data_IF_710238075620
#
_entry.id   IF_710238075620
#
_cell.length_a   1.000
_cell.length_b   1.000
_cell.length_c   1.000
_cell.angle_alpha   90.00
_cell.angle_beta   90.00
_cell.angle_gamma   90.00
#
_symmetry.space_group_name_H-M   'P 1'
#
loop_
_entity.id
_entity.type
_entity.pdbx_description
1 polymer ?
#
# COMPACT_ATOMS: atom_id res chain seq x y z
N UNK A 1 12.81 21.22 -16.01
CA UNK A 1 12.11 22.21 -16.67
C UNK A 1 11.20 22.89 -15.67
N UNK A 2 9.93 21.55 -15.52
CA UNK A 2 9.02 21.92 -14.24
C UNK A 2 9.69 22.71 -13.34
N UNK A 3 10.32 22.32 -12.77
CA UNK A 3 11.43 22.89 -10.96
C UNK A 3 11.94 24.04 -11.05
N UNK A 4 12.25 24.66 -12.67
CA UNK A 4 12.72 25.50 -13.23
C UNK A 4 11.64 27.13 -12.79
N UNK A 5 10.87 26.62 -13.70
CA UNK A 5 9.01 27.09 -13.86
C UNK A 5 8.41 27.61 -12.53
N UNK A 6 8.53 26.46 -11.66
CA UNK A 6 7.88 26.08 -10.29
C UNK A 6 8.60 27.55 -9.57
N UNK A 7 9.82 27.17 -9.38
CA UNK A 7 11.04 28.54 -8.86
C UNK A 7 10.52 30.07 -9.11
N UNK A 8 10.18 30.21 -10.23
CA UNK A 8 9.68 31.32 -11.09
C UNK A 8 7.90 31.99 -10.71
N UNK A 9 7.26 31.24 -10.12
CA UNK A 9 6.28 31.32 -9.39
C UNK A 9 6.30 32.66 -8.58
N UNK A 10 7.56 32.15 -7.78
CA UNK A 10 8.01 33.51 -6.29
C UNK A 10 7.17 32.87 -5.58
N UNK A 11 6.68 33.67 -4.53
CA UNK A 11 6.08 33.21 -3.29
C UNK A 11 4.91 32.90 -3.38
N UNK A 12 3.88 32.29 -2.02
CA UNK A 12 2.64 32.54 -2.30
C UNK A 12 2.21 30.02 -2.34
N UNK A 13 3.18 29.76 -2.83
CA UNK A 13 3.21 28.16 -3.18
C UNK A 13 4.04 27.75 -2.20
N UNK A 14 4.61 27.87 -1.10
CA UNK A 14 5.44 27.36 -0.12
C UNK A 14 4.40 25.46 0.45
N UNK A 15 3.18 25.94 0.61
CA UNK A 15 2.78 24.73 1.03
C UNK A 15 3.17 23.47 0.28
N UNK A 16 3.00 23.68 -1.19
CA UNK A 16 2.99 22.88 -2.67
C UNK A 16 4.55 22.62 -2.70
N UNK A 17 5.51 23.05 -1.91
CA UNK A 17 7.14 22.83 -2.12
C UNK A 17 7.93 22.07 -0.90
N UNK A 18 9.17 21.76 -1.45
CA UNK A 18 9.41 21.02 -0.74
C UNK A 18 10.56 22.21 0.13
N UNK A 19 11.50 21.35 1.06
CA UNK A 19 12.64 22.25 1.65
C UNK A 19 13.36 22.80 0.80
N UNK A 20 13.75 22.38 -0.50
CA UNK A 20 14.60 23.05 -1.11
C UNK A 20 13.33 23.70 -2.36
N UNK A 21 12.86 24.47 -2.11
CA UNK A 21 11.72 25.29 -2.65
C UNK A 21 11.50 24.84 -4.09
N UNK A 22 11.40 23.49 -4.76
CA UNK A 22 11.00 22.92 -5.30
C UNK A 22 9.70 22.56 -5.37
N UNK A 23 8.57 22.02 -6.18
CA UNK A 23 7.10 21.56 -5.95
C UNK A 23 7.48 19.98 -5.52
N UNK A 24 6.79 19.71 -4.54
CA UNK A 24 6.43 18.47 -4.33
C UNK A 24 6.11 17.12 -5.00
N UNK A 25 6.32 16.28 -4.97
CA UNK A 25 6.38 14.93 -6.16
C UNK A 25 4.82 15.08 -6.09
N UNK A 26 3.97 14.93 -4.75
CA UNK A 26 3.02 15.13 -4.65
C UNK A 26 1.82 16.25 -5.68
N UNK A 27 2.46 17.53 -5.63
CA UNK A 27 2.19 19.21 -6.60
C UNK A 27 2.28 18.32 -7.80
N UNK A 28 3.16 17.64 -8.35
CA UNK A 28 3.93 17.41 -9.56
C UNK A 28 2.66 16.13 -10.21
N UNK A 29 2.26 15.26 -9.05
CA UNK A 29 1.58 14.27 -9.76
C UNK A 29 -0.26 14.73 -9.39
N UNK A 30 -0.40 15.49 -8.93
CA UNK A 30 -2.01 16.11 -8.18
C UNK A 30 -2.41 17.01 -9.11
N UNK A 31 -1.68 18.26 -9.39
CA UNK A 31 -1.90 19.39 -9.72
C UNK A 31 -1.26 19.51 -10.94
N UNK A 32 -0.03 19.89 -11.04
CA UNK A 32 0.68 20.07 -12.59
C UNK A 32 0.45 19.21 -13.75
N UNK A 33 0.62 18.16 -13.41
CA UNK A 33 0.74 16.71 -14.49
C UNK A 33 -0.78 16.93 -14.78
N UNK A 34 -2.21 16.87 -13.83
CA UNK A 34 -3.38 16.43 -14.23
C UNK A 34 -4.02 18.02 -14.57
N UNK A 35 -3.56 18.65 -14.27
CA UNK A 35 -4.85 20.20 -14.20
C UNK A 35 -3.90 21.26 -14.57
N UNK A 36 -2.41 21.38 -14.68
CA UNK A 36 -2.15 22.56 -15.51
C UNK A 36 -1.41 21.86 -16.85
N UNK A 37 -0.81 21.10 -17.19
CA UNK A 37 -0.06 20.65 -18.22
C UNK A 37 -1.01 19.34 -18.77
N UNK A 38 -2.02 19.08 -18.17
CA UNK A 38 -3.06 18.22 -18.56
C UNK A 38 -2.68 17.47 -19.29
N UNK A 39 -1.59 16.24 -19.11
CA UNK A 39 -0.36 15.32 -19.88
C UNK A 39 -1.23 14.63 -20.99
N UNK A 40 -2.43 14.33 -20.06
CA UNK A 40 -3.55 13.19 -21.34
C UNK A 40 -3.81 13.41 -22.73
N UNK A 41 -4.27 15.60 -22.97
CA UNK A 41 -4.39 15.81 -23.71
C UNK A 41 -3.03 16.93 -24.21
N UNK A 42 -2.34 16.60 -23.70
CA UNK A 42 -0.97 17.36 -23.89
C UNK A 42 0.42 16.65 -23.74
N UNK A 43 0.25 15.57 -24.59
CA UNK A 43 1.02 14.25 -24.73
C UNK A 43 2.59 15.04 -24.95
N UNK A 44 2.61 16.32 -26.04
CA UNK A 44 4.36 16.46 -26.27
C UNK A 44 4.90 16.59 -25.34
N UNK A 45 4.48 17.25 -24.01
CA UNK A 45 4.82 18.08 -22.70
C UNK A 45 5.51 16.70 -22.22
N UNK A 46 5.12 15.26 -21.92
CA UNK A 46 5.60 14.37 -21.55
C UNK A 46 6.92 13.59 -21.68
N UNK A 47 7.49 14.32 -23.01
CA UNK A 47 9.00 13.85 -23.23
C UNK A 47 10.00 13.64 -22.74
N UNK A 48 11.25 12.43 -22.60
CA UNK A 48 11.90 12.19 -21.96
C UNK A 48 12.79 13.65 -21.66
N UNK A 49 13.21 14.31 -23.23
CA UNK A 49 13.64 14.88 -23.18
C UNK A 49 12.79 16.54 -24.34
N UNK A 50 12.35 17.49 -23.84
CA UNK A 50 11.64 18.44 -24.32
C UNK A 50 12.62 19.04 -25.86
N UNK A 51 12.24 19.44 -26.54
CA UNK A 51 12.64 20.06 -27.41
C UNK A 51 12.63 21.88 -26.95
N UNK A 52 13.17 22.97 -27.77
CA UNK A 52 13.23 23.81 -26.63
C UNK A 52 12.12 24.93 -26.44
N UNK A 53 11.36 24.30 -27.83
CA UNK A 53 9.99 25.16 -27.88
C UNK A 53 8.83 24.74 -27.48
N UNK A 54 9.30 23.60 -27.06
CA UNK A 54 8.27 22.96 -26.09
C UNK A 54 8.18 23.13 -24.86
N UNK A 55 9.39 23.36 -24.04
CA UNK A 55 10.33 23.51 -22.89
C UNK A 55 9.61 24.85 -22.63
N UNK A 56 9.37 25.94 -23.41
CA UNK A 56 9.32 27.43 -23.11
C UNK A 56 8.04 27.32 -23.28
N UNK A 57 7.31 26.74 -23.64
CA UNK A 57 5.48 26.52 -24.02
C UNK A 57 5.06 26.35 -22.59
N UNK A 58 6.03 24.51 -22.09
CA UNK A 58 5.54 24.93 -20.94
C UNK A 58 5.59 25.68 -19.72
N UNK A 59 7.10 26.29 -19.97
CA UNK A 59 7.32 26.96 -18.98
C UNK A 59 6.53 28.31 -18.94
N UNK A 60 5.74 29.09 -20.27
CA UNK A 60 4.82 30.05 -20.14
C UNK A 60 3.42 29.66 -19.59
N UNK A 61 3.03 27.96 -19.47
CA UNK A 61 2.12 27.56 -19.32
C UNK A 61 2.41 27.20 -17.54
N UNK A 62 3.10 27.13 -17.15
CA UNK A 62 3.19 27.01 -15.20
C UNK A 62 3.30 29.01 -14.77
N UNK A 63 3.66 29.51 -15.84
CA UNK A 63 3.49 30.77 -15.28
C UNK A 63 2.31 31.30 -15.78
N UNK A 64 1.29 31.17 -16.54
CA UNK A 64 0.16 31.78 -16.51
C UNK A 64 -0.66 30.92 -15.43
N UNK A 65 -0.49 29.89 -15.02
CA UNK A 65 -1.58 29.15 -13.83
C UNK A 65 -0.74 29.11 -12.96
N UNK A 66 0.25 30.23 -12.47
CA UNK A 66 0.22 30.99 -11.15
C UNK A 66 0.09 31.74 -10.31
N UNK A 67 -1.36 32.42 -10.98
CA UNK A 67 -2.43 32.82 -10.14
C UNK A 67 -3.25 31.84 -9.34
N UNK A 68 -3.78 30.90 -10.20
CA UNK A 68 -4.18 29.29 -9.83
C UNK A 68 -3.70 28.83 -8.65
N UNK A 69 -2.16 28.82 -8.96
CA UNK A 69 -1.42 27.85 -8.10
C UNK A 69 -1.23 28.51 -6.29
N UNK A 70 -1.38 29.87 -6.22
CA UNK A 70 -1.43 30.36 -5.10
C UNK A 70 -2.39 30.76 -4.57
N UNK A 71 -3.50 30.35 -5.02
CA UNK A 71 -4.76 30.99 -4.40
C UNK A 71 -5.20 29.14 -4.65
N UNK A 72 -4.56 28.38 -4.92
CA UNK A 72 -4.88 26.63 -4.35
C UNK A 72 -4.36 26.85 -3.03
N UNK A 73 -2.96 26.89 -3.25
CA UNK A 73 -1.90 26.62 -1.91
C UNK A 73 -2.74 27.98 -1.02
N UNK A 74 -3.82 28.67 -1.13
CA UNK A 74 -4.31 29.61 -0.02
C UNK A 74 -5.52 28.92 0.31
N UNK A 75 -5.84 28.38 -0.03
CA UNK A 75 -6.94 27.10 -0.18
C UNK A 75 -6.46 26.08 0.69
N UNK A 76 -5.45 24.99 0.42
CA UNK A 76 -5.04 24.36 0.59
C UNK A 76 -5.12 24.81 2.70
N UNK A 77 -4.18 25.91 2.76
CA UNK A 77 -3.82 26.01 4.21
C UNK A 77 -5.56 26.77 5.20
N UNK A 78 -6.45 26.85 4.75
CA UNK A 78 -7.82 26.89 4.73
C UNK A 78 -8.41 25.64 5.17
N UNK A 79 -7.99 24.48 4.39
CA UNK A 79 -8.81 23.47 4.37
C UNK A 79 -8.16 22.24 5.78
N UNK A 80 -6.23 22.86 5.87
CA UNK A 80 -5.52 22.31 6.75
C UNK A 80 -6.28 22.97 8.02
N UNK A 81 -6.55 24.28 7.96
CA UNK A 81 -7.39 24.75 9.34
C UNK A 81 -8.47 24.14 9.94
N UNK A 82 -9.62 24.30 8.64
CA UNK A 82 -10.95 23.58 9.04
C UNK A 82 -10.69 22.12 9.41
N UNK A 83 -9.74 20.86 8.54
CA UNK A 83 -9.49 19.94 9.16
C UNK A 83 -9.18 19.64 10.79
N UNK A 84 -7.80 20.52 11.35
CA UNK A 84 -8.06 21.07 12.57
C UNK A 84 -8.82 21.10 13.69
N UNK A 85 -9.36 22.24 13.08
CA UNK A 85 -11.06 22.32 14.11
C UNK A 85 -11.91 21.35 14.19
N UNK A 86 -11.81 20.60 12.63
CA UNK A 86 -13.62 19.16 12.84
C UNK A 86 -12.29 18.11 13.50
N UNK A 87 -11.27 18.10 14.16
CA UNK A 87 -10.75 16.78 14.17
C UNK A 87 -10.36 15.72 13.04
N UNK A 88 -10.73 16.01 12.30
CA UNK A 88 -10.33 15.00 11.30
C UNK A 88 -8.83 14.21 10.74
N UNK A 89 -9.02 13.35 11.49
CA UNK A 89 -6.93 12.81 11.50
C UNK A 89 -7.22 11.07 10.09
N UNK A 90 -8.28 11.10 10.07
CA UNK A 90 -8.07 10.35 8.64
C UNK A 90 -7.75 11.02 7.33
N UNK A 91 -6.72 10.20 6.28
CA UNK A 91 -6.87 10.88 4.98
C UNK A 91 -5.63 11.37 4.43
N UNK A 92 -4.76 11.39 3.59
CA UNK A 92 -3.96 12.13 3.40
C UNK A 92 -4.02 13.27 2.92
N UNK A 93 -3.51 14.24 3.50
CA UNK A 93 -4.49 15.75 3.20
C UNK A 93 -3.90 16.18 1.55
N UNK A 94 -2.70 15.98 1.42
CA UNK A 94 -1.63 16.26 0.19
C UNK A 94 -2.46 15.10 -0.94
N UNK A 95 -2.89 14.16 -0.45
CA UNK A 95 -3.48 13.19 -1.49
C UNK A 95 -4.80 13.89 -2.27
N UNK A 96 -5.83 13.78 -0.97
CA UNK A 96 -7.53 14.42 -0.89
C UNK A 96 -7.46 16.00 -1.42
N UNK A 97 -6.62 16.75 -1.13
CA UNK A 97 -7.13 17.99 -1.23
C UNK A 97 -6.72 19.03 -1.92
N UNK A 98 -5.27 18.28 -2.73
CA UNK A 98 -4.78 19.27 -3.93
C UNK A 98 -4.91 19.72 -4.84
N UNK A 99 -5.94 18.42 -5.76
CA UNK A 99 -7.09 18.35 -6.84
C UNK A 99 -7.78 19.45 -6.66
N UNK A 100 -8.64 19.38 -5.36
CA UNK A 100 -10.02 20.35 -5.10
C UNK A 100 -9.75 21.43 -4.33
N UNK A 101 -7.87 21.47 -4.08
CA UNK A 101 -7.81 23.28 -3.81
C UNK A 101 -7.74 23.58 -4.93
N UNK A 102 -6.91 23.35 -5.99
CA UNK A 102 -6.71 23.93 -7.76
C UNK A 102 -8.18 23.71 -8.52
N UNK A 103 -9.26 23.34 -7.81
CA UNK A 103 -10.24 23.26 -8.67
C UNK A 103 -10.98 25.07 -7.96
N UNK A 104 -10.94 24.74 -6.47
CA UNK A 104 -11.52 25.62 -5.74
C UNK A 104 -11.23 26.94 -6.17
N UNK A 105 -9.50 27.04 -6.60
CA UNK A 105 -9.07 28.38 -6.63
C UNK A 105 -9.54 28.87 -8.71
N UNK A 106 -9.69 27.54 -9.20
CA UNK A 106 -10.82 28.01 -10.79
C UNK A 106 -11.51 28.45 -10.55
N UNK A 107 -12.68 27.70 -9.64
CA UNK A 107 -14.03 27.98 -9.33
C UNK A 107 -14.28 29.28 -8.84
N UNK A 108 -13.51 29.56 -7.66
CA UNK A 108 -13.77 30.41 -6.88
C UNK A 108 -12.74 31.79 -6.40
N UNK A 109 -11.18 31.21 -6.81
CA UNK A 109 -10.49 32.15 -6.81
C UNK A 109 -9.51 32.33 -5.37
N UNK A 110 -9.35 33.21 -4.64
CA UNK A 110 -8.43 33.48 -3.78
C UNK A 110 -9.76 32.94 -2.69
N UNK A 111 -9.36 32.63 -1.00
CA UNK A 111 -10.75 32.64 -0.03
C UNK A 111 -11.06 34.01 0.24
N UNK A 112 -12.14 34.40 0.12
CA UNK A 112 -12.71 35.13 0.67
C UNK A 112 -13.45 35.37 1.66
N UNK A 113 -14.12 35.89 2.48
CA UNK A 113 -14.81 36.03 3.71
C UNK A 113 -15.53 34.73 3.82
N UNK A 114 -16.36 34.05 2.95
CA UNK A 114 -17.03 32.65 3.32
C UNK A 114 -15.81 31.64 3.01
N UNK A 115 -15.23 31.81 2.91
CA UNK A 115 -13.37 31.06 3.20
C UNK A 115 -13.40 29.14 4.32
N UNK A 116 -14.09 29.74 5.47
CA UNK A 116 -14.18 29.31 6.35
C UNK A 116 -15.36 27.77 6.45
N UNK A 117 -16.35 28.60 5.74
CA UNK A 117 -17.79 27.91 5.63
C UNK A 117 -17.83 26.65 4.38
N UNK A 118 -17.60 27.41 2.96
CA UNK A 118 -16.66 26.48 2.39
C UNK A 118 -15.59 25.81 2.53
N UNK A 119 -14.72 25.70 3.50
CA UNK A 119 -13.45 24.68 3.35
C UNK A 119 -14.53 23.38 4.21
N UNK A 120 -15.06 24.16 5.48
CA UNK A 120 -16.00 22.68 5.82
C UNK A 120 -17.11 22.30 5.34
N UNK A 121 -17.97 22.74 4.23
CA UNK A 121 -18.40 22.08 3.56
C UNK A 121 -17.41 21.09 2.76
N UNK A 122 -16.77 21.47 1.97
CA UNK A 122 -15.85 21.03 1.32
C UNK A 122 -14.87 19.41 2.07
N UNK A 123 -15.09 20.16 3.11
CA UNK A 123 -14.25 18.88 3.81
C UNK A 123 -15.21 17.40 4.36
N UNK A 124 -16.36 18.56 4.78
CA UNK A 124 -17.43 17.56 4.68
C UNK A 124 -17.98 16.76 3.68
N UNK A 125 -18.07 17.35 2.47
CA UNK A 125 -17.94 16.43 1.05
C UNK A 125 -17.31 15.20 0.96
N UNK A 126 -16.48 15.75 1.46
CA UNK A 126 -14.87 14.55 1.06
C UNK A 126 -14.83 13.73 2.28
N UNK A 127 -15.11 13.75 3.68
CA UNK A 127 -15.12 13.00 4.57
C UNK A 127 -16.15 12.42 5.23
N UNK A 128 -17.45 13.06 5.37
CA UNK A 128 -18.77 12.22 5.43
C UNK A 128 -19.28 11.45 4.37
N UNK A 129 -19.78 12.27 2.55
CA UNK A 129 -19.84 11.69 2.05
C UNK A 129 -19.49 10.60 0.90
N UNK A 130 -18.28 10.24 1.47
CA UNK A 130 -17.27 8.61 1.12
C UNK A 130 -17.44 7.43 1.77
N UNK A 131 -16.87 7.73 3.08
CA UNK A 131 -16.53 6.89 3.92
C UNK A 131 -17.84 6.60 4.68
N UNK A 132 -18.43 6.95 5.06
CA UNK A 132 -19.89 6.70 6.08
C UNK A 132 -20.67 5.97 5.14
N UNK A 133 -21.45 6.80 4.29
CA UNK A 133 -22.10 6.20 3.07
C UNK A 133 -21.75 4.86 2.67
N UNK A 134 -20.78 4.63 2.11
CA UNK A 134 -19.94 3.08 1.52
C UNK A 134 -20.09 2.25 2.98
N UNK A 135 -19.84 2.59 4.50
CA UNK A 135 -19.80 1.28 4.76
C UNK A 135 -21.04 1.11 5.34
N UNK A 136 -21.96 2.05 5.53
CA UNK A 136 -23.51 2.09 5.99
C UNK A 136 -24.16 0.95 4.86
N UNK A 137 -24.08 1.42 3.72
CA UNK A 137 -24.60 0.71 2.58
C UNK A 137 -24.37 -0.42 2.45
N UNK A 138 -22.73 -0.99 2.75
CA UNK A 138 -22.43 -2.29 3.03
C UNK A 138 -23.01 -2.82 3.74
N UNK A 139 -23.12 -2.48 5.52
CA UNK A 139 -23.90 -2.43 6.76
C UNK A 139 -25.28 -3.30 6.27
N UNK A 140 -26.09 -2.15 5.48
CA UNK A 140 -27.78 -2.07 5.27
C UNK A 140 -27.11 -3.51 4.33
N UNK A 141 -26.52 -3.46 3.02
CA UNK A 141 -26.72 -4.84 2.38
C UNK A 141 -26.59 -6.30 3.07
N UNK A 142 -25.91 -6.01 3.70
CA UNK A 142 -25.16 -7.71 4.45
C UNK A 142 -26.06 -7.74 5.83
N UNK A 143 -27.09 -6.63 6.20
CA UNK A 143 -28.07 -6.69 7.21
C UNK A 143 -29.43 -7.65 6.38
N UNK A 144 -29.54 -7.82 5.50
CA UNK A 144 -30.51 -9.07 4.27
C UNK A 144 -30.09 -10.48 4.07
N UNK A 145 -30.89 -11.26 4.76
CA UNK A 145 -30.42 -13.05 5.14
C UNK A 145 -30.15 -13.67 4.07
N UNK A 146 -31.55 -12.85 2.91
CA UNK A 146 -31.23 -13.16 1.73
C UNK A 146 -29.84 -13.46 0.73
N UNK A 147 -28.99 -11.85 1.04
CA UNK A 147 -28.27 -11.39 0.81
C UNK A 147 -26.89 -12.35 1.48
N UNK A 148 -26.76 -12.85 2.61
CA UNK A 148 -25.96 -13.33 3.29
C UNK A 148 -25.92 -15.22 2.90
N UNK A 149 -27.09 -15.76 2.67
CA UNK A 149 -27.27 -16.47 2.17
C UNK A 149 -27.02 -17.08 0.92
N UNK A 150 -27.09 -15.95 -0.15
CA UNK A 150 -26.75 -16.01 -1.55
C UNK A 150 -24.79 -16.06 -1.45
N UNK A 151 -24.48 -15.28 -1.15
CA UNK A 151 -23.04 -15.29 -0.78
C UNK A 151 -22.38 -16.64 0.14
N UNK A 152 -23.19 -16.84 1.02
CA UNK A 152 -22.26 -18.17 1.42
C UNK A 152 -22.68 -19.56 0.27
N UNK A 153 -23.73 -19.45 -0.34
CA UNK A 153 -23.48 -20.56 -1.42
C UNK A 153 -22.70 -20.23 -2.40
N UNK A 154 -22.28 -19.09 -2.51
CA UNK A 154 -21.11 -18.93 -3.73
C UNK A 154 -19.67 -18.97 -2.80
N UNK A 155 -19.76 -18.96 -1.85
CA UNK A 155 -18.65 -19.72 -0.89
C UNK A 155 -18.19 -20.82 -0.76
N UNK A 156 -19.37 -22.05 -0.45
CA UNK A 156 -19.27 -22.77 -0.20
C UNK A 156 -19.30 -23.71 -2.10
N UNK A 157 -19.61 -23.14 -3.19
CA UNK A 157 -19.12 -23.41 -4.35
C UNK A 157 -17.74 -23.19 -4.66
N UNK A 158 -16.79 -22.20 -4.39
CA UNK A 158 -15.87 -21.66 -4.64
C UNK A 158 -15.23 -21.95 -4.14
N UNK A 159 -14.94 -22.31 -2.61
CA UNK A 159 -14.09 -22.84 -1.63
C UNK A 159 -13.69 -24.38 -2.23
N UNK A 160 -14.42 -25.32 -2.44
CA UNK A 160 -14.22 -26.50 -3.20
C UNK A 160 -13.89 -26.91 -4.38
N UNK A 161 -14.10 -25.33 -5.25
CA UNK A 161 -13.41 -25.37 -6.71
C UNK A 161 -12.12 -25.46 -6.69
N UNK A 162 -10.90 -25.13 -5.82
CA UNK A 162 -9.91 -24.93 -5.12
C UNK A 162 -8.90 -26.03 -4.99
N UNK A 163 -8.23 -26.42 -6.08
CA UNK A 163 -7.80 -28.30 -5.90
C UNK A 163 -6.49 -27.85 -6.45
N UNK A 164 -5.15 -28.29 -5.52
CA UNK A 164 -4.01 -28.35 -6.10
C UNK A 164 -3.29 -28.92 -6.75
N UNK A 165 -2.81 -29.13 -7.83
CA UNK A 165 -1.78 -30.13 -8.50
C UNK A 165 -0.70 -30.54 -8.06
N UNK A 166 -0.45 -32.00 -8.49
CA UNK A 166 0.99 -32.10 -8.18
C UNK A 166 2.69 -31.48 -8.87
N UNK A 167 2.13 -30.96 -9.51
CA UNK A 167 3.33 -30.03 -10.14
C UNK A 167 4.60 -29.54 -9.16
N UNK A 168 5.90 -29.68 -9.68
CA UNK A 168 6.86 -29.77 -8.70
C UNK A 168 6.71 -28.40 -8.60
N UNK A 169 7.21 -27.55 -7.44
CA UNK A 169 7.18 -26.94 -6.53
C UNK A 169 9.17 -26.15 -6.95
N UNK A 170 10.05 -26.83 -7.11
CA UNK A 170 11.29 -26.32 -7.05
C UNK A 170 12.07 -25.39 -7.68
N UNK A 171 11.32 -25.49 -9.00
CA UNK A 171 11.86 -24.49 -10.30
C UNK A 171 11.60 -23.47 -10.54
N UNK A 172 10.25 -23.31 -9.87
CA UNK A 172 9.55 -21.61 -9.16
C UNK A 172 10.79 -21.51 -8.07
N UNK A 173 11.41 -21.72 -6.95
CA UNK A 173 12.25 -21.37 -5.94
C UNK A 173 13.62 -21.03 -6.57
N UNK A 174 13.72 -21.63 -7.05
CA UNK A 174 15.39 -21.42 -8.03
C UNK A 174 15.20 -20.18 -9.29
N UNK A 175 14.01 -19.96 -10.10
CA UNK A 175 13.67 -19.02 -10.61
C UNK A 175 13.93 -17.63 -9.34
N UNK A 176 12.78 -17.50 -8.53
CA UNK A 176 13.19 -16.47 -7.39
C UNK A 176 14.42 -15.79 -7.42
N UNK A 177 15.77 -16.77 -7.23
CA UNK A 177 17.17 -16.66 -7.04
C UNK A 177 17.20 -15.17 -8.51
N UNK A 178 17.16 -15.48 -9.75
CA UNK A 178 17.49 -14.33 -10.65
C UNK A 178 16.35 -13.02 -10.54
N UNK A 179 15.05 -13.61 -10.51
CA UNK A 179 13.95 -12.39 -9.75
C UNK A 179 14.71 -11.54 -9.03
N UNK A 180 14.73 -12.15 -7.78
CA UNK A 180 15.04 -11.23 -6.47
C UNK A 180 16.96 -10.81 -6.10
N UNK A 181 17.77 -11.42 -7.16
CA UNK A 181 18.96 -11.46 -7.17
C UNK A 181 19.81 -10.22 -7.98
N UNK A 182 20.80 -10.13 -8.11
CA UNK A 182 21.33 -8.89 -8.19
C UNK A 182 21.02 -9.11 -10.00
N UNK A 183 21.41 -7.42 -10.98
CA UNK A 183 21.21 -7.27 -12.48
C UNK A 183 22.21 -6.14 -12.79
N UNK A 184 23.29 -6.07 -12.96
CA UNK A 184 24.17 -5.12 -12.88
C UNK A 184 24.28 -5.04 -14.78
N UNK A 185 23.64 -5.61 -15.02
CA UNK A 185 24.10 -5.46 -16.97
C UNK A 185 22.62 -5.78 -17.46
N UNK A 186 22.32 -4.90 -18.85
CA UNK A 186 21.13 -4.65 -19.45
C UNK A 186 20.58 -5.97 -19.81
N UNK A 187 21.69 -7.23 -20.29
CA UNK A 187 21.11 -8.54 -20.63
C UNK A 187 20.83 -9.28 -18.81
N UNK A 188 21.31 -9.14 -17.96
CA UNK A 188 20.69 -9.89 -16.66
C UNK A 188 19.23 -8.77 -16.18
N UNK A 189 18.95 -7.60 -16.21
CA UNK A 189 17.44 -7.10 -16.09
C UNK A 189 16.35 -7.64 -17.53
N UNK A 190 16.88 -8.21 -18.86
CA UNK A 190 16.31 -8.77 -19.54
C UNK A 190 15.92 -10.68 -19.06
N UNK A 191 16.81 -10.98 -18.46
CA UNK A 191 16.82 -12.35 -18.03
C UNK A 191 15.91 -12.36 -17.08
N UNK A 192 15.86 -11.02 -15.74
CA UNK A 192 15.13 -10.74 -14.54
C UNK A 192 13.30 -10.70 -15.30
N UNK A 193 13.18 -9.67 -16.12
CA UNK A 193 11.80 -9.59 -16.72
C UNK A 193 10.84 -10.84 -17.07
N UNK A 194 11.91 -11.88 -18.17
CA UNK A 194 11.83 -13.10 -18.70
C UNK A 194 11.39 -14.35 -17.62
N UNK A 195 12.29 -14.20 -16.39
CA UNK A 195 12.26 -15.18 -15.18
C UNK A 195 10.99 -14.51 -14.76
N UNK A 196 10.75 -13.47 -14.30
CA UNK A 196 9.50 -13.05 -13.50
C UNK A 196 8.11 -13.41 -13.96
N UNK A 197 8.00 -12.75 -15.80
CA UNK A 197 6.99 -13.76 -16.49
C UNK A 197 6.53 -15.15 -16.81
N UNK A 198 7.75 -15.72 -16.28
CA UNK A 198 7.61 -17.70 -15.97
C UNK A 198 7.14 -17.89 -15.30
N UNK A 199 7.41 -17.19 -13.66
CA UNK A 199 7.30 -17.31 -12.47
C UNK A 199 5.70 -16.96 -12.28
N UNK A 200 5.05 -15.55 -13.13
CA UNK A 200 3.97 -15.48 -12.71
C UNK A 200 2.87 -16.66 -13.31
N UNK A 201 3.05 -17.03 -14.33
CA UNK A 201 3.04 -18.20 -15.34
C UNK A 201 3.26 -19.63 -14.74
N UNK A 202 3.79 -19.60 -13.70
CA UNK A 202 4.30 -20.60 -12.89
C UNK A 202 2.89 -21.66 -11.70
N UNK A 203 2.24 -22.94 -11.64
CA UNK A 203 0.93 -22.96 -10.90
C UNK A 203 1.75 -23.13 -9.33
N UNK A 204 2.79 -22.90 -9.36
CA UNK A 204 3.19 -23.03 -8.04
C UNK A 204 2.92 -22.02 -6.91
N UNK A 205 2.94 -20.84 -7.13
CA UNK A 205 2.01 -20.14 -6.44
C UNK A 205 0.68 -20.58 -6.01
N UNK A 206 -0.35 -20.94 -7.00
CA UNK A 206 -1.68 -21.01 -7.40
C UNK A 206 -1.52 -22.62 -6.18
N UNK A 207 -0.46 -23.70 -6.53
CA UNK A 207 -0.84 -25.10 -5.95
C UNK A 207 -0.31 -24.54 -4.30
N UNK A 208 0.62 -24.14 -3.87
CA UNK A 208 1.03 -23.88 -2.32
C UNK A 208 0.00 -23.39 -1.79
N UNK A 209 -0.63 -22.41 -2.37
CA UNK A 209 -2.34 -21.80 -1.60
C UNK A 209 -3.18 -22.30 -1.88
N UNK A 210 -3.47 -23.48 -2.83
CA UNK A 210 -4.56 -24.58 -2.39
C UNK A 210 -4.31 -25.55 -1.14
N UNK A 211 -3.25 -25.57 -1.09
CA UNK A 211 -2.42 -26.83 -0.15
C UNK A 211 -2.70 -26.43 0.80
N UNK A 212 -2.89 -25.05 1.60
CA UNK A 212 -2.87 -24.58 2.64
C UNK A 212 -3.90 -24.94 3.37
N UNK A 213 -5.14 -25.96 2.65
CA UNK A 213 -6.44 -26.16 3.49
C UNK A 213 -6.19 -27.61 3.38
N UNK A 214 -4.90 -28.12 3.29
CA UNK A 214 -5.10 -29.62 4.10
C UNK A 214 -3.92 -29.92 5.30
N UNK A 215 -4.29 -30.67 6.13
CA UNK A 215 -3.70 -30.94 7.14
C UNK A 215 -2.14 -31.23 7.15
N UNK A 216 -2.40 -31.98 6.06
CA UNK A 216 -0.90 -32.45 5.41
C UNK A 216 -0.29 -32.12 4.35
N UNK A 217 -0.79 -30.64 4.30
CA UNK A 217 0.24 -29.39 3.56
C UNK A 217 2.02 -29.53 3.81
N UNK A 218 2.92 -29.90 3.02
CA UNK A 218 4.42 -29.71 3.04
C UNK A 218 4.47 -28.96 2.46
N UNK A 219 4.08 -27.53 3.14
CA UNK A 219 4.82 -26.20 3.01
C UNK A 219 6.31 -26.10 3.50
N UNK A 220 6.60 -25.29 2.64
CA UNK A 220 8.13 -24.71 2.88
C UNK A 220 8.44 -23.46 4.06
N UNK A 221 7.34 -23.15 4.63
CA UNK A 221 6.86 -22.49 5.57
C UNK A 221 5.89 -22.62 6.52
N UNK A 222 5.94 -22.52 7.91
CA UNK A 222 4.14 -22.85 8.44
C UNK A 222 3.43 -21.35 8.58
N UNK A 223 2.23 -21.29 7.78
CA UNK A 223 1.61 -20.20 7.45
C UNK A 223 0.96 -19.49 8.70
N UNK A 224 1.22 -20.39 9.98
CA UNK A 224 0.46 -19.66 11.19
C UNK A 224 1.89 -18.54 11.56
N UNK A 225 3.47 -19.66 11.38
CA UNK A 225 4.27 -18.93 11.93
C UNK A 225 5.15 -16.90 11.20
N UNK A 226 4.44 -17.46 9.94
CA UNK A 226 4.77 -16.54 9.18
C UNK A 226 3.38 -15.57 9.43
N UNK A 227 2.58 -15.86 10.04
CA UNK A 227 1.54 -15.20 10.08
C UNK A 227 0.58 -14.02 9.45
N UNK A 228 -0.15 -15.19 8.27
CA UNK A 228 -1.07 -14.99 7.44
C UNK A 228 -2.22 -15.97 7.39
N UNK A 229 -2.19 -16.76 8.23
CA UNK A 229 -3.49 -17.49 9.19
C UNK A 229 -2.69 -17.61 11.18
N UNK A 230 -4.08 -17.75 11.19
CA UNK A 230 -3.75 -18.24 13.30
C UNK A 230 -4.23 -19.62 13.03
N UNK A 231 -4.43 -20.70 12.03
CA UNK A 231 -4.25 -21.57 12.56
C UNK A 231 -3.93 -22.61 10.64
N UNK A 232 -3.42 -24.13 10.73
CA UNK A 232 -3.30 -24.82 9.65
C UNK A 232 -4.28 -26.00 10.29
N UNK A 233 -4.61 -26.76 8.86
CA UNK A 233 -5.23 -25.95 7.56
C UNK A 233 -5.92 -25.00 7.61
N UNK A 234 -6.10 -23.68 7.02
CA UNK A 234 -6.56 -22.52 6.75
C UNK A 234 -7.95 -22.67 6.64
N UNK A 235 -8.89 -22.02 7.73
CA UNK A 235 -10.38 -22.31 7.81
C UNK A 235 -10.91 -21.84 6.97
N UNK A 236 -12.27 -22.00 6.71
CA UNK A 236 -13.19 -21.84 5.33
C UNK A 236 -13.89 -20.41 6.08
N UNK A 237 -13.60 -19.39 5.29
CA UNK A 237 -13.73 -18.25 5.38
C UNK A 237 -15.13 -17.34 5.78
N UNK A 238 -15.26 -16.96 6.65
CA UNK A 238 -17.22 -16.28 7.20
C UNK A 238 -16.98 -15.10 5.98
N UNK A 239 -18.46 -15.01 5.33
CA UNK A 239 -19.08 -13.88 5.18
C UNK A 239 -19.32 -12.37 5.81
N UNK A 240 -19.66 -12.66 7.17
CA UNK A 240 -19.65 -11.95 8.12
C UNK A 240 -20.01 -12.71 9.70
N UNK A 241 -18.76 -11.43 10.91
CA UNK A 241 -18.51 -12.30 12.09
C UNK A 241 -17.26 -11.63 12.46
N UNK A 242 -17.34 -11.67 13.83
CA UNK A 242 -15.85 -11.43 14.40
C UNK A 242 -14.91 -11.84 13.87
N UNK A 243 -13.32 -11.50 13.42
CA UNK A 243 -12.78 -12.19 12.66
C UNK A 243 -12.30 -12.78 13.83
N UNK A 244 -11.68 -14.16 13.98
CA UNK A 244 -11.19 -14.57 15.18
C UNK A 244 -9.56 -14.14 14.75
N UNK A 245 -9.22 -13.42 14.00
CA UNK A 245 -7.64 -12.46 14.32
C UNK A 245 -8.08 -11.70 13.22
N UNK A 246 -6.96 -10.50 13.67
CA UNK A 246 -6.29 -9.39 12.62
C UNK A 246 -5.38 -10.22 11.30
N UNK A 247 -5.47 -11.18 11.66
CA UNK A 247 -4.36 -12.24 10.24
C UNK A 247 -5.09 -12.01 8.90
N UNK A 248 -4.27 -11.74 7.83
CA UNK A 248 -4.84 -11.88 6.61
C UNK A 248 -6.30 -12.73 6.13
N UNK A 249 -5.62 -14.12 6.28
CA UNK A 249 -6.91 -14.82 5.90
C UNK A 249 -7.68 -15.25 6.48
N UNK A 250 -7.95 -15.15 8.04
CA UNK A 250 -9.10 -15.18 8.39
C UNK A 250 -10.00 -14.06 8.53
N UNK A 251 -9.81 -13.15 8.05
CA UNK A 251 -10.64 -11.78 7.86
C UNK A 251 -12.06 -12.12 7.04
N UNK A 252 -13.01 -12.18 7.57
CA UNK A 252 -14.22 -12.20 6.90
C UNK A 252 -14.42 -11.50 5.64
N UNK A 253 -15.63 -11.81 4.47
CA UNK A 253 -15.38 -11.08 3.28
C UNK A 253 -16.08 -10.01 3.55
N UNK A 254 -17.05 -9.49 5.01
CA UNK A 254 -17.34 -7.95 4.82
C UNK A 254 -16.12 -7.24 5.05
N UNK A 255 -15.44 -7.75 6.43
CA UNK A 255 -14.25 -6.71 6.60
C UNK A 255 -12.71 -6.67 5.55
N UNK A 256 -12.77 -7.65 4.99
CA UNK A 256 -12.26 -7.33 3.82
C UNK A 256 -12.52 -5.90 2.88
N UNK A 257 -14.45 -6.27 2.30
CA UNK A 257 -14.56 -5.11 1.54
C UNK A 257 -14.92 -3.79 2.39
N UNK A 258 -14.82 -3.78 3.79
CA UNK A 258 -14.68 -2.74 4.67
C UNK A 258 -13.66 -2.01 4.59
N UNK A 259 -12.44 -2.51 4.45
CA UNK A 259 -11.19 -2.30 4.91
C UNK A 259 -10.87 -1.68 3.15
N UNK A 260 -11.29 -2.39 2.20
CA UNK A 260 -11.71 -1.93 0.88
C UNK A 260 -12.26 -0.19 0.70
N UNK A 261 -12.96 -0.58 0.82
CA UNK A 261 -14.28 0.96 1.10
C UNK A 261 -13.59 1.55 1.45
N UNK A 262 -12.80 1.83 3.29
CA UNK A 262 -12.02 2.84 3.98
C UNK A 262 -10.76 2.78 2.94
N UNK A 263 -10.35 2.22 2.11
CA UNK A 263 -8.75 2.79 1.51
C UNK A 263 -9.17 3.81 0.12
N UNK A 264 -10.38 3.33 -0.27
CA UNK A 264 -10.99 3.71 -1.82
C UNK A 264 -10.89 5.28 -1.59
N UNK A 265 -9.81 5.83 -2.24
CA UNK A 265 -9.91 7.37 -2.55
C UNK A 265 -11.05 7.62 -3.75
N UNK A 266 -11.16 6.75 -4.75
CA UNK A 266 -11.31 6.96 -5.98
C UNK A 266 -12.84 6.15 -6.40
N UNK A 267 -14.25 5.78 -5.12
CA UNK A 267 -15.00 5.32 -4.95
C UNK A 267 -15.54 4.51 -6.43
N UNK A 268 -15.89 5.89 -7.36
CA UNK A 268 -16.46 5.80 -8.77
C UNK A 268 -16.15 4.47 -9.52
N UNK A 269 -14.64 4.55 -9.26
CA UNK A 269 -13.81 3.16 -10.09
C UNK A 269 -14.17 1.83 -9.97
N UNK A 270 -14.88 1.87 -8.42
CA UNK A 270 -15.31 0.41 -7.81
C UNK A 270 -16.24 -0.35 -7.97
N UNK A 271 -16.61 -1.44 -8.45
CA UNK A 271 -18.20 -1.84 -8.34
C UNK A 271 -18.73 -1.74 -7.14
N UNK A 272 -20.21 -1.99 -7.34
CA UNK A 272 -20.92 -1.76 -6.77
C UNK A 272 -21.10 -2.78 -5.19
N UNK A 273 -22.11 -1.88 -4.32
CA UNK A 273 -21.34 -3.26 -3.56
C UNK A 273 -21.82 -4.67 -3.30
N UNK A 274 -23.42 -5.01 -3.85
CA UNK A 274 -23.32 -6.26 -4.42
C UNK A 274 -21.99 -7.36 -5.10
N UNK A 275 -21.82 -6.43 -6.34
CA UNK A 275 -20.62 -6.60 -7.20
C UNK A 275 -19.35 -7.11 -6.43
N UNK A 276 -18.88 -5.84 -5.59
CA UNK A 276 -18.15 -6.12 -4.75
C UNK A 276 -17.46 -7.07 -3.80
N UNK A 277 -19.24 -7.65 -3.14
CA UNK A 277 -19.02 -8.58 -1.97
C UNK A 277 -19.00 -9.74 -2.76
N UNK A 278 -19.87 -10.28 -3.85
CA UNK A 278 -19.47 -11.30 -4.64
C UNK A 278 -18.42 -11.69 -5.11
N UNK A 279 -17.65 -10.73 -5.80
CA UNK A 279 -16.14 -10.77 -6.09
C UNK A 279 -15.02 -11.11 -4.98
N UNK A 280 -15.49 -10.10 -3.41
CA UNK A 280 -14.46 -10.72 -2.65
C UNK A 280 -14.89 -11.92 -2.08
N UNK A 281 -16.08 -12.94 -2.48
CA UNK A 281 -16.29 -14.26 -2.27
C UNK A 281 -15.15 -14.93 -2.85
N UNK A 282 -14.97 -15.05 -4.21
CA UNK A 282 -14.17 -15.17 -5.08
C UNK A 282 -12.82 -15.12 -4.62
N UNK A 283 -12.31 -13.54 -4.35
CA UNK A 283 -10.66 -13.86 -3.44
C UNK A 283 -10.82 -13.88 -2.39
N UNK A 284 -11.93 -14.27 -1.50
CA UNK A 284 -11.24 -14.92 -0.12
C UNK A 284 -11.22 -16.81 -0.22
N UNK A 285 -12.29 -17.39 -1.54
CA UNK A 285 -12.14 -18.56 -1.66
C UNK A 285 -10.62 -19.21 -2.72
N UNK A 286 -10.10 -17.66 -3.31
CA UNK A 286 -9.12 -17.70 -4.11
C UNK A 286 -7.43 -18.06 -3.63
N UNK A 287 -6.43 -19.01 -3.54
CA UNK A 287 -5.26 -19.73 -2.97
C UNK A 287 -4.84 -18.11 -2.48
N UNK A 288 -4.44 -18.06 -1.75
CA UNK A 288 -3.87 -16.53 -0.46
C UNK A 288 -4.96 -15.93 -0.14
N UNK A 289 -5.72 -16.08 -0.84
CA UNK A 289 -6.98 -14.56 -0.75
C UNK A 289 -6.75 -13.89 -1.70
N UNK A 290 -5.97 -14.09 -3.02
CA UNK A 290 -6.04 -13.55 -3.98
C UNK A 290 -6.05 -14.11 -5.81
N UNK A 291 -6.93 -13.37 -6.49
CA UNK A 291 -6.87 -14.29 -7.65
C UNK A 291 -5.98 -14.23 -8.72
N UNK A 292 -5.53 -13.10 -8.94
CA UNK A 292 -4.80 -13.15 -9.74
C UNK A 292 -2.90 -13.64 -9.96
N UNK A 293 -2.73 -14.33 -10.78
CA UNK A 293 -1.52 -15.01 -10.49
C UNK A 293 -0.01 -14.33 -10.46
N UNK A 294 -0.42 -13.46 -11.25
CA UNK A 294 0.95 -12.14 -10.75
C UNK A 294 1.01 -11.96 -9.19
N UNK A 295 0.04 -11.57 -8.55
CA UNK A 295 -0.11 -11.80 -6.95
C UNK A 295 0.29 -12.90 -6.46
N UNK A 296 -0.43 -13.97 -6.70
CA UNK A 296 0.08 -14.78 -5.78
C UNK A 296 1.37 -15.28 -5.73
N UNK A 297 2.33 -14.99 -6.92
CA UNK A 297 3.48 -14.85 -7.47
C UNK A 297 4.30 -14.27 -6.88
N UNK A 298 4.00 -12.84 -6.77
CA UNK A 298 4.32 -11.84 -5.65
C UNK A 298 4.39 -11.50 -4.09
N UNK A 299 2.93 -12.51 -4.12
CA UNK A 299 3.08 -13.06 -2.03
C UNK A 299 4.16 -13.64 -2.12
N UNK A 300 4.67 -15.13 -3.03
CA UNK A 300 5.35 -15.79 -2.81
C UNK A 300 6.70 -15.53 -2.44
N UNK A 301 7.41 -14.52 -3.64
CA UNK A 301 8.82 -13.84 -3.52
C UNK A 301 8.50 -12.64 -2.11
N UNK A 302 7.47 -12.35 -1.59
CA UNK A 302 7.30 -11.39 -0.58
C UNK A 302 7.50 -12.04 0.86
N UNK A 303 6.91 -13.81 0.91
CA UNK A 303 7.41 -14.49 1.69
C UNK A 303 8.78 -14.98 2.07
N UNK A 304 9.27 -15.43 0.69
CA UNK A 304 10.57 -15.87 0.48
C UNK A 304 11.58 -14.45 0.85
N UNK A 305 11.05 -13.54 0.36
CA UNK A 305 11.82 -12.37 1.57
C UNK A 305 11.63 -11.82 3.16
N UNK A 306 10.80 -12.12 3.20
CA UNK A 306 9.84 -12.31 5.22
C UNK A 306 10.66 -13.10 5.87
N UNK A 307 10.87 -14.30 5.32
CA UNK A 307 10.95 -15.17 6.19
C UNK A 307 13.09 -15.26 6.36
N UNK A 308 13.75 -14.49 5.13
CA UNK A 308 15.12 -13.78 5.49
C UNK A 308 15.44 -12.72 6.47
N UNK A 309 14.01 -12.24 6.65
CA UNK A 309 14.02 -10.76 7.33
C UNK A 309 14.27 -11.34 9.29
N UNK A 310 15.46 -10.88 10.04
CA UNK A 310 15.87 -11.18 11.46
C UNK A 310 16.67 -9.71 12.03
N UNK A 311 15.72 -8.63 11.83
CA UNK A 311 16.30 -7.35 12.11
C UNK A 311 17.51 -7.54 13.58
N UNK A 312 16.80 -8.50 14.47
CA UNK A 312 18.04 -7.98 16.03
C UNK A 312 18.45 -9.15 15.46
N UNK A 313 18.66 -10.04 14.65
CA UNK A 313 20.34 -10.83 14.25
C UNK A 313 21.25 -9.99 13.23
N UNK A 314 22.34 -9.42 13.66
CA UNK A 314 23.27 -8.48 12.98
C UNK A 314 23.95 -9.55 12.06
N UNK A 315 23.80 -10.90 12.38
CA UNK A 315 24.72 -12.06 11.37
C UNK A 315 23.42 -12.52 10.76
N UNK A 316 22.58 -12.12 10.07
CA UNK A 316 21.60 -13.02 9.31
C UNK A 316 21.86 -12.30 8.03
N UNK A 317 22.14 -13.13 6.87
CA UNK A 317 22.09 -13.11 5.77
C UNK A 317 21.30 -13.03 4.80
N UNK A 318 20.41 -12.51 4.03
CA UNK A 318 19.02 -12.66 2.85
C UNK A 318 19.88 -13.51 2.11
N UNK A 319 19.19 -14.75 1.49
CA UNK A 319 19.15 -15.87 0.57
C UNK A 319 19.70 -14.86 -0.65
N UNK A 320 18.49 -13.97 -0.69
CA UNK A 320 18.37 -13.14 -2.05
C UNK A 320 18.89 -11.62 -1.72
N UNK A 321 19.85 -11.27 -2.72
CA UNK A 321 20.29 -10.02 -2.63
C UNK A 321 18.84 -8.86 -2.41
N UNK A 322 17.95 -8.56 -2.65
CA UNK A 322 16.56 -7.99 -2.46
C UNK A 322 16.66 -8.15 -0.59
N UNK A 323 16.31 -9.52 -0.41
CA UNK A 323 16.39 -9.77 1.26
C UNK A 323 17.27 -9.39 1.80
N UNK A 324 19.10 -9.63 1.82
CA UNK A 324 20.09 -8.90 1.76
C UNK A 324 20.08 -7.56 2.57
N UNK A 325 20.03 -6.84 1.32
CA UNK A 325 19.97 -5.20 1.59
C UNK A 325 18.59 -4.49 2.13
N UNK A 326 17.41 -5.62 2.45
CA UNK A 326 16.29 -4.94 2.89
C UNK A 326 16.75 -5.47 4.85
N UNK A 327 17.36 -6.41 4.80
CA UNK A 327 17.94 -6.81 6.11
C UNK A 327 18.77 -6.24 6.89
N UNK A 328 19.69 -5.40 6.01
CA UNK A 328 21.25 -4.43 6.63
C UNK A 328 20.25 -3.38 6.54
N UNK A 329 19.63 -2.67 6.13
CA UNK A 329 18.37 -1.43 6.77
C UNK A 329 18.10 -1.71 8.04
N UNK A 330 17.55 -3.01 8.37
CA UNK A 330 16.64 -3.12 9.25
C UNK A 330 17.62 -3.29 10.25
N UNK A 331 18.40 -4.33 10.43
CA UNK A 331 19.22 -4.46 11.66
C UNK A 331 19.98 -3.27 11.80
N UNK A 332 20.10 -2.23 10.91
CA UNK A 332 20.80 -1.17 11.05
C UNK A 332 19.66 -0.05 12.33
N UNK A 333 18.31 -0.53 12.18
CA UNK A 333 17.56 0.57 13.25
C UNK A 333 17.28 -0.50 14.55
N UNK A 334 17.33 -1.45 14.18
CA UNK A 334 17.69 -2.38 15.64
C UNK A 334 18.99 -2.22 16.38
N UNK A 335 19.98 -1.95 15.38
CA UNK A 335 21.30 -1.61 16.46
C UNK A 335 21.24 -0.30 17.11
N UNK A 336 19.96 0.61 17.09
CA UNK A 336 20.12 1.69 17.86
C UNK A 336 18.97 0.96 19.26
N UNK A 337 18.75 -0.04 19.42
CA UNK A 337 17.94 -0.14 20.75
C UNK A 337 19.22 -1.01 21.32
N UNK A 338 20.16 -1.99 21.03
CA UNK A 338 21.77 -2.22 21.19
C UNK A 338 22.64 -1.41 22.18
N UNK A 339 22.85 -0.42 20.90
CA UNK A 339 23.49 0.67 21.27
C UNK A 339 23.33 1.35 22.60
N UNK A 340 21.99 1.59 23.21
CA UNK A 340 21.32 2.42 23.90
C UNK A 340 21.06 1.46 24.95
N UNK A 341 21.55 -0.08 25.07
CA UNK A 341 21.64 -1.27 26.13
C UNK A 341 20.18 -1.61 26.47
N UNK A 342 18.89 -1.12 25.97
CA UNK A 342 17.62 -1.95 26.37
C UNK A 342 17.84 -3.06 25.86
N UNK A 343 18.38 -4.22 25.09
CA UNK A 343 18.57 -5.57 24.71
C UNK A 343 19.43 -6.09 25.14
N UNK A 344 19.29 -7.52 26.04
CA UNK A 344 20.51 -8.54 26.60
C UNK A 344 19.96 -9.57 25.44
N UNK A 345 21.00 -10.28 25.07
CA UNK A 345 20.66 -11.04 23.87
C UNK A 345 19.26 -10.91 23.03
N UNK A 346 19.37 -10.21 22.28
CA UNK A 346 18.44 -10.02 21.52
C UNK A 346 16.78 -9.77 22.48
N UNK A 347 16.67 -9.75 23.90
CA UNK A 347 15.57 -9.47 24.54
C UNK A 347 15.13 -8.64 24.91
N UNK A 348 13.57 -8.24 25.67
CA UNK A 348 13.90 -7.27 26.16
C UNK A 348 14.39 -6.92 27.27
N UNK A 349 14.98 -5.67 27.73
CA UNK A 349 15.40 -5.89 29.33
C UNK A 349 14.37 -5.15 30.22
N UNK A 350 13.36 -4.65 29.52
CA UNK A 350 12.25 -4.00 30.37
C UNK A 350 10.98 -4.25 29.95
N UNK A 351 10.16 -3.89 30.31
CA UNK A 351 8.26 -4.87 30.02
C UNK A 351 8.23 -4.22 28.98
N UNK A 352 8.58 -2.54 29.28
CA UNK A 352 7.92 -1.80 27.99
C UNK A 352 8.41 -1.84 26.61
N UNK A 353 9.40 -2.56 27.14
CA UNK A 353 10.31 -2.70 26.01
C UNK A 353 9.54 -4.13 24.66
N UNK A 354 8.87 -4.70 25.76
CA UNK A 354 8.90 -6.31 25.02
C UNK A 354 7.97 -6.19 23.77
N UNK A 355 6.50 -5.02 23.91
CA UNK A 355 5.83 -5.14 22.13
C UNK A 355 7.30 -4.75 21.02
N UNK A 356 7.71 -4.20 21.39
CA UNK A 356 8.49 -3.35 19.91
C UNK A 356 9.40 -4.77 19.82
N UNK A 357 10.20 -5.17 21.04
CA UNK A 357 11.30 -6.49 20.38
C UNK A 357 10.56 -7.82 19.90
N UNK A 358 9.46 -7.85 20.03
CA UNK A 358 8.32 -9.01 20.03
C UNK A 358 7.92 -8.83 18.54
N UNK A 359 7.42 -7.66 17.88
CA UNK A 359 7.14 -6.63 16.53
C UNK A 359 8.79 -7.00 15.74
N UNK A 360 9.87 -6.88 16.25
CA UNK A 360 10.86 -7.09 15.57
C UNK A 360 11.67 -8.44 15.02
N UNK A 361 11.24 -9.24 16.49
CA UNK A 361 11.76 -10.70 16.26
C UNK A 361 10.71 -11.43 15.57
N UNK A 362 9.19 -11.01 15.06
CA UNK A 362 8.40 -11.54 15.00
C UNK A 362 7.84 -10.41 13.07
N UNK A 363 9.36 -9.97 12.51
CA UNK A 363 9.10 -8.87 11.55
C UNK A 363 8.36 -9.22 10.40
N UNK A 364 8.45 -10.44 10.16
CA UNK A 364 7.93 -11.38 9.17
C UNK A 364 6.27 -11.08 9.03
N UNK A 365 5.54 -10.95 10.49
CA UNK A 365 4.19 -11.30 10.54
C UNK A 365 3.64 -9.55 10.36
N UNK A 366 4.00 -8.11 10.83
CA UNK A 366 3.21 -6.98 10.23
C UNK A 366 3.75 -6.77 8.42
N UNK A 367 4.96 -7.27 7.94
CA UNK A 367 5.58 -6.86 6.63
C UNK A 367 4.54 -7.78 5.82
N UNK A 368 4.38 -9.50 5.95
CA UNK A 368 3.19 -10.17 4.88
C UNK A 368 2.09 -9.46 5.50
N UNK A 369 1.07 -8.95 6.81
CA UNK A 369 -0.04 -8.47 6.82
C UNK A 369 -0.41 -7.51 5.45
N UNK A 370 1.17 -6.57 5.86
CA UNK A 370 0.90 -5.23 4.95
C UNK A 370 1.06 -5.45 3.53
N UNK A 371 2.12 -6.57 3.23
CA UNK A 371 1.97 -7.04 1.56
C UNK A 371 1.24 -7.47 1.00
N UNK A 372 0.18 -8.55 2.00
CA UNK A 372 -0.79 -8.76 1.40
C UNK A 372 -2.11 -7.80 1.32
N UNK A 373 -2.55 -7.10 2.00
CA UNK A 373 -3.40 -5.87 1.95
C UNK A 373 -2.74 -4.83 0.73
N UNK A 374 -1.27 -4.69 0.07
CA UNK A 374 -1.24 -3.88 -0.93
C UNK A 374 -1.50 -5.16 -1.89
N UNK A 375 -1.32 -5.77 -1.91
CA UNK A 375 -1.46 -7.03 -3.29
C UNK A 375 -3.32 -7.21 -3.31
N UNK A 376 -3.67 -7.30 -2.42
CA UNK A 376 -5.33 -7.46 -1.79
C UNK A 376 -6.41 -6.07 -2.76
N UNK A 377 -5.24 -5.14 -2.51
CA UNK A 377 -5.87 -3.75 -3.10
C UNK A 377 -5.40 -3.99 -4.49
N UNK A 378 -4.52 -4.13 -4.73
CA UNK A 378 -4.00 -4.55 -6.34
C UNK A 378 -5.17 -4.98 -7.17
N UNK A 379 -5.18 -6.50 -6.39
CA UNK A 379 -6.35 -6.95 -7.20
C UNK A 379 -7.78 -7.09 -7.36
N UNK A 380 -8.12 -5.78 -6.38
CA UNK A 380 -9.43 -5.66 -6.13
C UNK A 380 -9.73 -4.30 -7.29
N UNK A 381 -8.61 -3.42 -7.85
CA UNK A 381 -8.18 -2.47 -8.97
C UNK A 381 -7.78 -3.11 -10.04
N UNK A 382 -7.53 -4.51 -9.92
CA UNK A 382 -6.83 -5.09 -11.25
C UNK A 382 -5.46 -4.50 -11.64
N UNK A 383 -4.88 -3.58 -11.30
CA UNK A 383 -3.41 -3.47 -10.91
C UNK A 383 -2.95 -4.26 -11.36
N UNK A 384 -1.79 -4.53 -12.19
CA UNK A 384 -0.92 -5.73 -12.90
C UNK A 384 0.33 -5.24 -11.41
N UNK A 385 0.89 -6.33 -11.07
CA UNK A 385 2.12 -6.92 -11.00
C UNK A 385 3.40 -7.86 -11.68
N UNK A 386 2.94 -7.50 -12.91
CA UNK A 386 4.12 -8.07 -13.97
C UNK A 386 4.86 -7.86 -14.08
N UNK A 387 5.07 -6.25 -13.88
CA UNK A 387 6.54 -5.42 -13.84
C UNK A 387 7.42 -6.18 -12.74
N UNK A 388 8.33 -6.48 -12.94
CA UNK A 388 9.06 -7.10 -11.97
C UNK A 388 10.07 -5.95 -11.29
N UNK A 389 10.06 -4.95 -11.48
CA UNK A 389 11.12 -3.69 -11.34
C UNK A 389 9.74 -3.08 -10.28
N UNK A 390 8.70 -3.05 -10.74
CA UNK A 390 7.52 -2.71 -9.81
C UNK A 390 6.97 -3.76 -8.50
N UNK A 391 7.36 -5.01 -9.11
CA UNK A 391 7.29 -5.93 -7.45
C UNK A 391 8.31 -5.64 -6.77
N UNK A 392 9.55 -5.68 -6.85
CA UNK A 392 10.71 -5.16 -5.99
C UNK A 392 10.62 -4.08 -5.75
N UNK A 393 10.21 -2.75 -6.12
CA UNK A 393 9.93 -1.86 -5.55
C UNK A 393 8.71 -1.92 -4.28
N UNK A 394 7.80 -2.59 -4.66
CA UNK A 394 6.65 -3.02 -3.88
C UNK A 394 7.09 -3.74 -2.08
N UNK A 395 8.05 -4.48 -2.21
CA UNK A 395 8.54 -5.36 -1.57
C UNK A 395 9.08 -4.49 -0.71
N UNK A 396 10.31 -3.70 -1.00
CA UNK A 396 11.00 -2.84 -0.08
C UNK A 396 10.36 -1.93 0.03
N UNK A 397 9.36 -1.27 -0.54
CA UNK A 397 8.27 -0.10 -0.08
C UNK A 397 7.60 -0.85 0.89
N UNK A 398 7.24 -1.99 0.63
CA UNK A 398 6.51 -2.71 2.14
C UNK A 398 7.46 -2.76 3.51
N UNK A 399 8.50 -3.69 3.78
CA UNK A 399 9.62 -3.30 4.64
C UNK A 399 10.17 -1.78 5.03
N UNK A 400 9.89 -0.97 4.07
CA UNK A 400 10.51 0.74 4.78
C UNK A 400 9.05 0.81 5.40
N UNK A 401 7.87 0.69 5.00
CA UNK A 401 6.59 1.62 5.45
C UNK A 401 6.53 0.57 7.04
N UNK A 402 6.88 -0.66 7.66
CA UNK A 402 6.60 -1.26 8.47
C UNK A 402 7.87 -0.79 9.12
N UNK A 403 9.31 -0.55 8.99
CA UNK A 403 10.07 0.00 9.83
C UNK A 403 9.73 1.49 10.06
N UNK A 404 9.47 2.04 9.29
CA UNK A 404 8.74 3.53 9.93
C UNK A 404 8.06 3.47 11.11
N UNK A 405 7.25 2.89 11.22
CA UNK A 405 6.35 2.48 12.11
C UNK A 405 6.74 1.88 13.39
N UNK A 406 7.74 1.18 13.38
CA UNK A 406 8.75 0.42 14.38
C UNK A 406 9.55 1.64 15.18
N UNK A 407 10.20 2.30 14.17
CA UNK A 407 10.78 3.59 14.54
C UNK A 407 10.13 4.71 15.30
N UNK A 408 9.11 4.95 14.84
CA UNK A 408 8.00 5.86 15.93
C UNK A 408 7.60 4.90 16.99
N UNK A 409 7.47 3.97 16.92
CA UNK A 409 7.06 3.55 18.18
C UNK A 409 8.36 3.19 18.93
N UNK A 410 9.52 3.00 18.66
CA UNK A 410 10.39 3.10 19.48
C UNK A 410 11.00 4.74 20.06
N UNK A 411 10.83 5.89 19.29
CA UNK A 411 11.20 7.22 19.55
C UNK A 411 9.97 7.43 20.60
N UNK A 412 8.69 7.17 20.53
CA UNK A 412 7.73 7.37 21.55
C UNK A 412 7.98 6.50 22.65
N UNK A 413 8.80 5.45 22.81
CA UNK A 413 9.09 4.59 24.03
C UNK A 413 10.34 5.44 24.42
N UNK A 414 11.21 5.97 23.72
CA UNK A 414 12.86 6.62 24.07
C UNK A 414 12.08 7.99 24.59
N UNK A 415 11.07 8.94 24.24
CA UNK A 415 10.83 10.13 24.85
C UNK A 415 10.34 10.05 26.05
N UNK A 416 9.50 8.90 26.66
CA UNK A 416 8.86 9.11 27.54
C UNK A 416 9.58 8.60 29.07
N UNK A 417 11.24 8.12 28.55
CA UNK A 417 12.19 7.89 29.41
C UNK A 417 12.81 9.17 29.89
N UNK A 418 12.34 10.18 28.77
CA UNK A 418 13.37 11.17 29.11
C UNK A 418 12.88 12.72 30.23
N UNK A 419 11.42 11.98 30.31
CA UNK A 419 10.56 12.78 30.92
C UNK A 419 10.43 12.22 32.63
N UNK A 420 10.57 11.29 32.93
CA UNK A 420 11.13 10.46 34.18
C UNK A 420 12.03 10.64 34.48
#
# INVERSE_FOLDING_TARGET
MIDRAWRALGPGVEVFSGDDGGPLRRTVKRIIDPLVLRLRSNTHYSAPVLAPEVAAELHAQMIRNGPQLRAAAAWFSELKQQRRRLRITTGNAQELYFPVCFELAVTRGVPASDRADVAAAVLADLHQGRDRTATEALNQHVADPHVVDRLRRQLDRSWHDVVASDAITGPFFAGLSTVLGPADSHRAEAARRRVWSALVADATPYNLGAQTRHTDAELPWSIVCIGLSSTLPQQYPTIDGPAEGDRPLDRSVVDRVRATLRRALDRDELPDIPLLCAEEVDRACAPWGLLAEDKQAGLLAGIEVATDLHPLDASATGRYQLSARIQARLAKEAYVLHARRYLADGAAVHPRQRQVVDDLAAFCRPYLSRLWARLHGRDVWQESCADVDDLRSLLEGVARSVSLDHRQRIKAMLEVQVAE
#
